data_IF_219530869910
#
_entry.id   IF_219530869910
#
_cell.length_a   1.000
_cell.length_b   1.000
_cell.length_c   1.000
_cell.angle_alpha   90.00
_cell.angle_beta   90.00
_cell.angle_gamma   90.00
#
_symmetry.space_group_name_H-M   'P 1'
#
loop_
_entity.id
_entity.type
_entity.pdbx_description
1 polymer ?
#
# COMPACT_ATOMS: atom_id res chain seq x y z
N UNK A 1 -17.79 -7.49 -0.04
CA UNK A 1 -17.05 -5.93 0.40
C UNK A 1 -15.51 -6.08 -0.18
N UNK A 2 -14.89 -5.17 -1.02
CA UNK A 2 -13.59 -5.24 -1.47
C UNK A 2 -12.64 -4.33 -0.78
N UNK A 3 -11.54 -5.10 -0.03
CA UNK A 3 -10.65 -4.43 0.63
C UNK A 3 -8.86 -4.64 -0.40
N UNK A 4 -8.32 -3.47 0.14
CA UNK A 4 -7.42 -3.34 -0.91
C UNK A 4 -5.78 -3.20 0.35
N UNK A 5 -4.49 -3.19 0.27
CA UNK A 5 -3.65 -2.95 1.08
C UNK A 5 -2.67 -2.09 -0.22
N UNK A 6 -2.50 -1.16 0.24
CA UNK A 6 -1.30 -0.16 -0.23
C UNK A 6 -0.13 0.23 0.64
N UNK A 7 0.98 -0.62 0.31
CA UNK A 7 2.37 -0.36 1.13
C UNK A 7 3.11 0.54 0.17
N UNK A 8 3.23 1.41 1.37
CA UNK A 8 4.27 2.24 0.70
C UNK A 8 5.78 2.40 1.34
N UNK A 9 6.93 2.73 0.78
CA UNK A 9 7.87 2.93 1.27
C UNK A 9 8.64 4.43 1.32
N UNK A 10 8.62 5.13 2.28
CA UNK A 10 8.37 6.43 2.57
C UNK A 10 9.69 6.88 2.45
N UNK A 11 10.64 6.26 1.93
CA UNK A 11 12.00 6.53 1.55
C UNK A 11 12.54 6.48 0.17
N UNK A 12 11.65 6.00 -0.60
CA UNK A 12 11.84 5.78 -2.20
C UNK A 12 10.88 7.43 -2.78
N UNK A 13 11.47 8.01 -3.25
CA UNK A 13 10.97 8.87 -3.84
C UNK A 13 10.95 10.41 -3.15
N UNK A 14 10.60 10.61 -1.42
CA UNK A 14 10.85 11.45 -0.96
C UNK A 14 9.31 12.39 -0.93
N UNK A 15 9.50 13.35 -1.44
CA UNK A 15 8.26 14.44 -1.54
C UNK A 15 7.62 13.85 -2.41
N UNK A 16 7.83 13.58 -3.79
CA UNK A 16 7.15 12.57 -4.68
C UNK A 16 6.33 11.39 -4.61
N UNK A 17 7.07 10.61 -3.40
CA UNK A 17 6.13 9.44 -3.08
C UNK A 17 5.19 9.99 -1.95
N UNK A 18 5.12 10.89 -1.22
CA UNK A 18 4.28 11.56 -0.80
C UNK A 18 3.05 11.76 -1.18
N UNK A 19 3.29 12.42 -2.51
CA UNK A 19 2.53 13.17 -3.43
C UNK A 19 1.63 12.16 -3.91
N UNK A 20 2.21 11.00 -4.70
CA UNK A 20 1.93 9.88 -5.26
C UNK A 20 1.21 9.08 -4.09
N UNK A 21 0.93 9.23 -2.88
CA UNK A 21 0.82 8.10 -2.52
C UNK A 21 -0.62 8.75 -2.31
N UNK A 22 -1.13 10.15 -1.79
CA UNK A 22 -2.36 10.74 -1.54
C UNK A 22 -3.38 10.11 -2.84
N UNK A 23 -2.56 10.63 -4.01
CA UNK A 23 -3.68 10.47 -5.28
C UNK A 23 -3.90 8.93 -5.39
N UNK A 24 -2.87 7.94 -5.52
CA UNK A 24 -3.01 6.97 -5.49
C UNK A 24 -3.96 6.27 -4.38
N UNK A 25 -4.05 6.51 -3.11
CA UNK A 25 -5.39 6.43 -2.02
C UNK A 25 -6.66 6.76 -2.74
N UNK A 26 -6.91 7.82 -2.92
CA UNK A 26 -8.03 8.83 -3.92
C UNK A 26 -8.92 7.44 -4.47
N UNK A 27 -7.30 7.07 -5.82
CA UNK A 27 -7.99 6.66 -6.83
C UNK A 27 -8.78 5.09 -6.46
N UNK A 28 -7.84 4.61 -5.16
CA UNK A 28 -8.17 3.07 -5.01
C UNK A 28 -9.76 3.22 -4.21
N UNK A 29 -9.46 4.06 -3.71
CA UNK A 29 -10.90 4.51 -2.83
C UNK A 29 -12.18 4.42 -3.43
N UNK A 30 -11.84 4.79 -4.80
CA UNK A 30 -13.06 4.67 -5.64
C UNK A 30 -13.30 3.32 -6.32
N UNK A 31 -12.29 2.31 -5.61
CA UNK A 31 -12.23 1.13 -6.42
C UNK A 31 -12.62 -0.12 -5.22
N UNK A 32 -12.17 0.17 -4.07
CA UNK A 32 -12.16 -0.35 -2.92
C UNK A 32 -12.97 0.23 -1.87
N UNK A 33 -13.82 -1.02 -1.52
CA UNK A 33 -14.46 -0.50 -0.15
C UNK A 33 -13.55 0.01 1.23
N UNK A 34 -12.41 -0.65 1.16
CA UNK A 34 -11.71 -0.71 2.30
C UNK A 34 -10.00 -0.40 2.34
N UNK A 35 -9.66 0.60 1.87
CA UNK A 35 -8.34 0.64 1.43
C UNK A 35 -6.74 1.00 2.68
N UNK A 36 -6.18 0.35 3.02
CA UNK A 36 -5.49 0.21 4.40
C UNK A 36 -4.04 0.61 3.60
N UNK A 37 -3.41 1.48 4.40
CA UNK A 37 -2.12 1.94 4.21
C UNK A 37 -1.31 1.63 4.91
N UNK A 38 0.00 1.47 4.66
CA UNK A 38 0.97 1.43 5.36
C UNK A 38 2.16 1.57 4.64
N UNK A 39 2.99 2.26 5.74
CA UNK A 39 4.83 2.97 5.48
C UNK A 39 5.45 1.83 5.79
N UNK A 40 6.48 0.76 5.07
CA UNK A 40 7.33 0.08 5.61
C UNK A 40 8.47 1.03 6.72
N UNK A 41 9.19 0.50 7.13
CA UNK A 41 10.47 0.91 8.33
C UNK A 41 11.36 0.54 7.95
N UNK A 42 11.35 -0.98 7.18
CA UNK A 42 12.90 -1.60 7.12
C UNK A 42 12.46 -3.19 6.21
N UNK A 43 13.43 -3.01 5.55
CA UNK A 43 13.41 -4.60 4.46
C UNK A 43 12.83 -4.92 4.83
N UNK A 44 12.03 -6.06 3.84
CA UNK A 44 10.88 -7.25 3.85
C UNK A 44 9.61 -7.06 4.41
N UNK A 45 9.44 -5.44 5.32
CA UNK A 45 7.86 -5.32 5.85
C UNK A 45 6.86 -5.76 4.60
N UNK A 46 7.14 -5.12 3.03
CA UNK A 46 6.35 -5.28 1.82
C UNK A 46 6.27 -6.43 1.41
N UNK A 47 6.77 -7.82 2.03
CA UNK A 47 6.36 -9.13 2.02
C UNK A 47 6.23 -9.95 2.59
N UNK A 48 6.26 -9.10 3.90
CA UNK A 48 5.91 -9.83 5.18
C UNK A 48 4.29 -9.52 5.10
N UNK A 49 3.86 -8.08 4.53
CA UNK A 49 2.30 -7.64 4.77
C UNK A 49 1.46 -8.03 3.46
N UNK A 50 2.39 -8.25 2.52
CA UNK A 50 1.70 -8.85 1.37
C UNK A 50 1.10 -10.08 2.16
N UNK A 51 1.70 -11.11 2.24
CA UNK A 51 1.40 -12.47 2.74
C UNK A 51 0.41 -12.13 4.11
N UNK A 52 0.24 -11.08 4.69
CA UNK A 52 -0.50 -11.31 5.85
C UNK A 52 -1.93 -10.65 4.99
N UNK A 53 -1.90 -9.64 4.22
CA UNK A 53 -2.81 -9.39 3.67
C UNK A 53 -3.80 -10.87 2.83
N UNK A 54 -2.98 -11.86 2.29
CA UNK A 54 -3.35 -13.01 1.57
C UNK A 54 -3.94 -13.75 2.41
N UNK A 55 -3.86 -13.78 3.57
CA UNK A 55 -4.23 -14.88 4.68
C UNK A 55 -5.43 -13.89 5.37
N UNK A 56 -5.59 -12.75 5.58
CA UNK A 56 -6.38 -12.06 5.91
C UNK A 56 -7.53 -11.79 5.21
N UNK A 57 -7.65 -11.69 4.27
CA UNK A 57 -8.84 -11.61 2.90
C UNK A 57 -9.09 -10.21 2.34
N UNK A 58 -7.97 -9.71 2.08
CA UNK A 58 -7.42 -8.44 1.50
C UNK A 58 -7.57 -8.90 0.16
N UNK A 59 -8.70 -8.18 -0.47
CA UNK A 59 -8.67 -9.07 -2.52
C UNK A 59 -7.42 -8.25 -3.50
N UNK A 60 -6.78 -7.25 -2.94
CA UNK A 60 -5.62 -6.99 -3.81
C UNK A 60 -4.42 -6.07 -3.06
N UNK A 61 -3.22 -6.32 -3.34
CA UNK A 61 -2.21 -5.60 -2.63
C UNK A 61 -1.24 -4.92 -3.77
N UNK A 62 -1.04 -3.67 -3.20
CA UNK A 62 -0.66 -2.69 -4.19
C UNK A 62 0.74 -2.27 -3.35
N UNK A 63 2.21 -1.99 -3.71
CA UNK A 63 3.03 -1.52 -3.52
C UNK A 63 3.36 -0.39 -4.38
N UNK A 64 4.06 0.71 -3.43
CA UNK A 64 4.74 2.04 -3.83
C UNK A 64 5.75 2.18 -3.61
N UNK A 65 6.83 2.87 -4.43
CA UNK A 65 7.91 3.37 -3.95
C UNK A 65 9.19 1.91 -3.79
N UNK A 66 8.69 1.24 -4.55
CA UNK A 66 9.93 0.30 -4.55
C UNK A 66 11.57 0.30 -5.14
N UNK A 67 12.42 0.17 -5.58
CA UNK A 67 13.28 -0.15 -6.44
C UNK A 67 13.87 0.04 -6.57
#
# INVERSE_FOLDING_TARGET
>A
MKRCMLIVNPTAGRERAKYHKDNLRQQLETMFDDVELRETQKAGDATEWAKEAALTGFDSVFSMGGD
#
